data_IF_097006134940
#
_entry.id   IF_097006134940
#
_cell.length_a   1.000
_cell.length_b   1.000
_cell.length_c   1.000
_cell.angle_alpha   90.00
_cell.angle_beta   90.00
_cell.angle_gamma   90.00
#
_symmetry.space_group_name_H-M   'P 1'
#
loop_
_entity.id
_entity.type
_entity.pdbx_description
1 polymer ?
#
# COMPACT_ATOMS: atom_id res chain seq x y z
N UNK A 1 4.21 -19.54 -21.63
CA UNK A 1 5.61 -19.17 -21.73
C UNK A 1 6.48 -18.50 -20.79
N UNK A 2 7.27 -19.48 -19.60
CA UNK A 2 7.75 -19.10 -19.00
C UNK A 2 9.14 -17.99 -18.92
N UNK A 3 9.43 -16.59 -19.20
CA UNK A 3 10.10 -15.90 -19.94
C UNK A 3 11.14 -15.83 -18.16
N UNK A 4 12.29 -17.18 -18.05
CA UNK A 4 13.25 -16.90 -17.05
C UNK A 4 13.96 -15.45 -17.09
N UNK A 5 13.43 -14.74 -16.07
CA UNK A 5 14.38 -12.78 -16.32
C UNK A 5 15.57 -13.36 -15.47
N UNK A 6 16.60 -13.74 -15.52
CA UNK A 6 17.23 -14.00 -14.87
C UNK A 6 18.81 -13.21 -14.94
N UNK A 7 18.77 -12.40 -15.73
CA UNK A 7 20.08 -10.70 -16.21
C UNK A 7 18.94 -10.17 -16.84
N UNK A 8 17.85 -9.43 -16.37
CA UNK A 8 17.51 -8.66 -16.64
C UNK A 8 18.14 -6.82 -17.21
N UNK A 9 19.00 -6.60 -16.42
CA UNK A 9 20.18 -5.36 -17.07
C UNK A 9 20.63 -5.06 -17.59
N UNK A 10 21.22 -6.42 -17.78
CA UNK A 10 22.28 -6.19 -19.74
C UNK A 10 21.07 -6.33 -20.91
N UNK A 11 19.63 -6.24 -20.66
CA UNK A 11 18.66 -6.39 -22.12
C UNK A 11 18.58 -4.59 -22.11
N UNK A 12 18.40 -4.10 -21.50
CA UNK A 12 18.12 -2.83 -21.54
C UNK A 12 18.74 -1.82 -22.13
N UNK A 13 18.87 -0.86 -22.74
CA UNK A 13 20.23 0.04 -23.50
C UNK A 13 20.80 0.63 -22.59
N UNK A 14 21.85 1.17 -22.01
CA UNK A 14 22.30 2.04 -20.76
C UNK A 14 21.26 3.29 -20.84
N UNK A 15 20.75 3.62 -21.87
CA UNK A 15 20.09 5.35 -22.15
C UNK A 15 18.95 4.82 -21.68
N UNK A 16 18.15 3.59 -21.85
CA UNK A 16 16.75 3.45 -21.18
C UNK A 16 17.02 3.32 -19.12
N UNK A 17 18.38 2.46 -19.31
CA UNK A 17 18.55 2.47 -17.71
C UNK A 17 19.08 3.85 -16.96
N UNK A 18 19.72 4.71 -17.40
CA UNK A 18 19.44 6.00 -17.40
C UNK A 18 18.35 7.00 -17.14
N UNK A 19 17.36 6.91 -18.32
CA UNK A 19 16.37 7.60 -18.18
C UNK A 19 15.26 6.86 -17.35
N UNK A 20 15.19 5.70 -16.66
CA UNK A 20 14.16 5.03 -15.52
C UNK A 20 14.90 5.84 -14.19
N UNK A 21 16.20 6.05 -14.27
CA UNK A 21 16.88 6.25 -12.87
C UNK A 21 16.74 8.00 -12.91
N UNK A 22 16.54 8.42 -13.91
CA UNK A 22 16.27 10.19 -14.04
C UNK A 22 14.98 10.23 -13.55
N UNK A 23 13.62 9.49 -14.06
CA UNK A 23 12.45 9.53 -13.87
C UNK A 23 12.25 9.62 -12.34
N UNK A 24 13.01 9.19 -11.33
CA UNK A 24 13.46 9.45 -10.04
C UNK A 24 14.01 10.39 -9.51
N UNK A 25 14.60 10.66 -10.11
CA UNK A 25 15.39 12.28 -10.16
C UNK A 25 14.53 13.69 -10.42
N UNK A 26 13.24 13.37 -10.32
CA UNK A 26 12.63 14.60 -10.63
C UNK A 26 13.03 15.69 -9.61
N UNK A 27 13.42 16.60 -10.18
CA UNK A 27 13.80 17.86 -9.40
C UNK A 27 15.17 17.93 -9.13
N UNK A 28 16.61 17.61 -10.03
CA UNK A 28 17.52 17.99 -9.71
C UNK A 28 17.81 19.83 -10.00
N UNK A 29 17.08 20.37 -10.45
CA UNK A 29 17.33 21.98 -10.90
C UNK A 29 16.43 22.86 -9.30
N UNK A 30 16.47 21.98 -8.27
CA UNK A 30 15.85 23.02 -7.15
C UNK A 30 16.74 23.81 -7.03
N UNK A 31 17.94 23.86 -7.29
CA UNK A 31 18.94 25.25 -6.77
C UNK A 31 19.04 26.66 -7.11
N UNK A 32 17.70 26.91 -8.42
CA UNK A 32 17.13 28.30 -9.15
C UNK A 32 16.38 28.36 -8.73
N UNK A 33 15.35 27.29 -8.31
CA UNK A 33 13.97 27.68 -7.68
C UNK A 33 13.68 28.54 -6.57
N UNK A 34 12.46 29.67 -6.87
CA UNK A 34 12.36 30.07 -5.40
C UNK A 34 11.95 29.27 -3.78
N UNK A 35 12.37 29.62 -2.88
CA UNK A 35 11.78 28.95 -1.71
C UNK A 35 10.74 28.53 -1.18
N UNK A 36 9.48 29.11 -1.84
CA UNK A 36 8.10 28.36 -1.94
C UNK A 36 7.98 27.01 -2.75
N UNK A 37 9.22 27.00 -4.28
CA UNK A 37 8.48 25.95 -4.85
C UNK A 37 9.92 24.76 -4.46
N UNK A 38 10.60 25.04 -3.50
CA UNK A 38 11.69 24.37 -3.44
C UNK A 38 11.08 23.59 -2.00
N UNK A 39 10.16 24.66 -0.98
CA UNK A 39 9.17 23.70 0.19
C UNK A 39 8.08 23.31 -0.41
N UNK A 40 7.24 23.15 -1.71
CA UNK A 40 6.23 22.83 -2.92
C UNK A 40 7.09 21.24 -3.09
N UNK A 41 8.28 21.53 -3.91
CA UNK A 41 8.85 20.19 -4.44
C UNK A 41 9.17 19.16 -2.95
N UNK A 42 9.77 19.72 -1.56
CA UNK A 42 10.05 18.95 -0.78
C UNK A 42 8.91 18.66 -0.26
N UNK A 43 7.45 18.84 -0.14
CA UNK A 43 5.92 17.94 0.06
C UNK A 43 5.99 17.13 -1.09
N UNK A 44 5.83 17.21 -2.16
CA UNK A 44 6.01 16.42 -2.96
C UNK A 44 6.61 15.08 -2.84
N UNK A 45 8.21 15.34 -2.46
CA UNK A 45 8.60 14.39 -2.52
C UNK A 45 8.55 13.07 -1.43
N UNK A 46 8.35 14.38 0.15
CA UNK A 46 7.71 13.64 0.97
C UNK A 46 7.05 12.04 1.08
N UNK A 47 6.09 12.38 -0.17
CA UNK A 47 4.69 11.82 -0.32
C UNK A 47 5.17 10.41 -0.99
N UNK A 48 6.29 10.13 -1.67
CA UNK A 48 6.64 8.93 -1.74
C UNK A 48 7.49 8.20 -1.34
N UNK A 49 7.85 7.16 -1.10
CA UNK A 49 9.01 6.71 0.04
C UNK A 49 10.06 5.52 -0.96
N UNK A 50 11.21 5.67 -0.52
CA UNK A 50 12.09 4.83 -1.49
C UNK A 50 11.83 3.34 -2.48
N UNK A 51 11.09 2.43 -1.08
CA UNK A 51 10.64 1.28 -1.39
C UNK A 51 9.28 1.66 -2.85
N UNK A 52 8.63 2.39 -2.52
CA UNK A 52 7.58 2.73 -3.43
C UNK A 52 8.27 2.81 -4.81
N UNK A 53 9.42 3.87 -4.91
CA UNK A 53 9.85 4.04 -6.09
C UNK A 53 10.89 2.82 -6.99
N UNK A 54 10.98 2.10 -6.07
CA UNK A 54 12.22 0.84 -6.05
C UNK A 54 11.27 0.45 -6.97
N UNK A 55 10.01 -0.15 -5.97
CA UNK A 55 8.78 -0.64 -7.26
C UNK A 55 8.37 -0.08 -7.87
N UNK A 56 8.52 0.94 -8.25
CA UNK A 56 7.89 1.70 -9.35
C UNK A 56 9.28 1.40 -10.54
N UNK A 57 10.41 1.44 -10.66
CA UNK A 57 11.08 1.41 -11.50
C UNK A 57 11.33 -0.13 -11.87
N UNK A 58 11.01 -0.71 -11.03
CA UNK A 58 11.06 -2.50 -11.62
C UNK A 58 9.42 -3.13 -12.12
N UNK A 59 8.88 -2.15 -12.47
CA UNK A 59 7.40 -2.45 -13.35
C UNK A 59 7.85 -1.81 -14.72
N UNK A 60 8.44 -0.19 -14.37
CA UNK A 60 8.46 0.00 -15.80
C UNK A 60 9.95 -0.65 -16.81
N UNK A 61 10.55 -1.29 -15.87
CA UNK A 61 11.95 -2.20 -16.55
C UNK A 61 10.92 -3.34 -17.32
N UNK A 62 9.65 -3.69 -16.52
CA UNK A 62 8.93 -5.18 -17.10
C UNK A 62 8.12 -4.82 -17.87
N UNK A 63 7.68 -3.56 -18.12
CA UNK A 63 6.89 -3.36 -19.31
C UNK A 63 7.67 -2.89 -20.25
N UNK A 64 8.46 -2.29 -20.53
CA UNK A 64 9.60 -1.92 -21.79
C UNK A 64 10.11 -3.42 -22.23
N UNK A 65 10.68 -4.60 -21.14
CA UNK A 65 11.16 -5.58 -21.95
C UNK A 65 9.85 -6.27 -22.38
N UNK A 66 8.89 -6.18 -22.01
CA UNK A 66 7.89 -7.06 -22.23
C UNK A 66 7.53 -6.80 -23.49
N UNK A 67 7.48 -5.51 -24.50
CA UNK A 67 7.11 -4.97 -25.05
C UNK A 67 8.11 -5.29 -26.52
N UNK A 68 9.21 -4.87 -26.05
CA UNK A 68 10.56 -5.32 -26.81
C UNK A 68 10.98 -6.63 -27.04
N UNK A 69 10.33 -7.96 -25.93
CA UNK A 69 10.55 -8.55 -26.23
C UNK A 69 9.36 -9.21 -27.50
N UNK A 70 7.83 -8.80 -27.10
CA UNK A 70 6.64 -8.94 -28.23
C UNK A 70 7.46 -8.17 -29.54
N UNK A 71 8.20 -6.81 -29.71
CA UNK A 71 8.39 -6.09 -31.08
C UNK A 71 9.69 -5.09 -30.73
N UNK A 72 10.99 -5.43 -31.68
CA UNK A 72 12.11 -5.56 -31.39
C UNK A 72 12.19 -3.60 -31.73
N UNK A 73 11.25 -3.21 -32.54
CA UNK A 73 11.02 -2.17 -32.96
C UNK A 73 10.67 -1.28 -32.42
N UNK A 74 9.48 -2.23 -31.09
CA UNK A 74 9.07 -0.65 -30.28
C UNK A 74 9.63 0.02 -29.61
N UNK A 75 8.75 1.64 -29.59
CA UNK A 75 9.72 2.77 -28.77
C UNK A 75 8.96 2.98 -27.69
N UNK A 76 9.80 2.60 -26.31
CA UNK A 76 9.86 2.81 -25.01
C UNK A 76 9.14 4.37 -24.25
N UNK A 77 9.85 5.80 -25.81
CA UNK A 77 9.13 6.91 -25.68
C UNK A 77 8.18 7.22 -26.49
N UNK A 78 7.65 6.44 -27.67
CA UNK A 78 6.54 6.64 -28.51
C UNK A 78 5.43 6.75 -27.65
N UNK A 79 4.84 7.83 -27.74
CA UNK A 79 3.15 8.21 -27.12
C UNK A 79 2.27 8.24 -28.42
N UNK A 80 1.82 7.41 -28.78
CA UNK A 80 0.92 6.99 -29.77
C UNK A 80 -0.56 6.78 -29.17
N UNK A 81 -1.43 6.61 -30.54
CA UNK A 81 -2.72 6.00 -30.01
C UNK A 81 -2.91 4.65 -29.87
N UNK A 82 -1.81 3.92 -29.77
CA UNK A 82 -1.51 2.40 -29.58
C UNK A 82 -0.92 2.53 -27.90
N UNK A 83 -0.62 3.35 -27.06
CA UNK A 83 -0.03 3.55 -26.16
C UNK A 83 -0.86 3.51 -24.97
N UNK A 84 -2.30 3.66 -25.27
CA UNK A 84 -3.32 3.31 -23.94
C UNK A 84 -3.32 1.54 -24.29
N UNK A 85 -3.36 0.81 -25.26
CA UNK A 85 -3.64 -0.49 -25.76
C UNK A 85 -2.17 -1.44 -25.09
N UNK A 86 -1.10 -0.38 -25.42
CA UNK A 86 0.00 -1.44 -24.75
C UNK A 86 0.47 -1.53 -23.26
N UNK A 87 -0.21 -0.56 -22.52
CA UNK A 87 -0.89 -0.56 -21.23
C UNK A 87 -1.66 -1.50 -20.87
N UNK A 88 -2.92 -1.94 -21.70
CA UNK A 88 -4.13 -2.59 -21.26
C UNK A 88 -3.29 -4.21 -21.52
N UNK A 89 -2.10 -4.32 -22.60
CA UNK A 89 -1.88 -5.23 -22.87
C UNK A 89 -0.91 -6.07 -21.70
N UNK A 90 0.19 -5.25 -21.15
CA UNK A 90 1.14 -5.30 -20.33
C UNK A 90 0.59 -6.04 -18.50
N UNK A 91 -0.95 -5.02 -18.45
CA UNK A 91 -1.47 -5.25 -16.90
C UNK A 91 -2.46 -6.42 -17.37
N UNK A 92 -3.08 -7.07 -18.30
CA UNK A 92 -3.62 -8.18 -19.04
C UNK A 92 -2.18 -9.34 -18.68
N UNK A 93 -1.37 -9.09 -19.32
CA UNK A 93 -0.15 -10.34 -19.02
C UNK A 93 0.05 -10.33 -17.48
N UNK A 94 0.42 -8.96 -17.20
CA UNK A 94 0.54 -9.64 -15.59
C UNK A 94 -0.90 -10.27 -14.76
N UNK A 95 -1.77 -9.38 -14.85
CA UNK A 95 -3.35 -9.36 -14.04
C UNK A 95 -4.37 -10.71 -14.56
N UNK A 96 -3.78 -11.28 -15.81
CA UNK A 96 -5.42 -12.35 -16.89
C UNK A 96 -4.91 -13.62 -15.78
N UNK A 97 -5.96 -14.38 -15.79
CA UNK A 97 -5.99 -15.66 -15.71
C UNK A 97 -5.11 -16.30 -15.85
N UNK A 98 -4.01 -17.47 -14.60
CA UNK A 98 -3.48 -18.49 -14.98
C UNK A 98 -3.78 -19.40 -16.33
N UNK A 99 -4.66 -19.88 -16.13
CA UNK A 99 -5.47 -20.87 -16.82
C UNK A 99 -5.31 -20.47 -18.68
N UNK A 100 -5.51 -19.16 -18.46
CA UNK A 100 -5.44 -18.81 -19.96
C UNK A 100 -3.86 -18.53 -20.25
N UNK A 101 -2.68 -18.62 -19.55
CA UNK A 101 -1.90 -18.49 -19.83
C UNK A 101 -0.99 -17.17 -18.89
N UNK A 102 -1.60 -16.44 -18.54
CA UNK A 102 -0.76 -15.33 -17.58
C UNK A 102 -0.05 -15.62 -16.61
N UNK A 103 0.28 -14.08 -15.89
CA UNK A 103 1.26 -14.57 -14.44
C UNK A 103 0.25 -14.59 -12.77
N UNK A 104 -1.61 -13.88 -13.45
CA UNK A 104 -2.46 -14.27 -12.07
C UNK A 104 -2.32 -13.39 -11.40
N UNK A 105 -1.64 -12.52 -11.04
CA UNK A 105 -1.38 -11.27 -10.22
C UNK A 105 -2.45 -10.31 -9.74
N UNK A 106 -2.73 -10.02 -8.35
CA UNK A 106 -4.06 -9.63 -7.95
C UNK A 106 -4.19 -7.95 -8.41
N UNK A 107 -4.99 -7.51 -8.35
CA UNK A 107 -5.75 -6.25 -9.10
C UNK A 107 -4.66 -5.23 -8.19
N UNK A 108 -4.25 -5.15 -7.14
CA UNK A 108 -3.27 -4.83 -6.30
C UNK A 108 -2.23 -3.79 -7.84
N UNK A 109 -1.46 -5.21 -8.13
CA UNK A 109 -0.29 -5.05 -9.24
C UNK A 109 -1.08 -4.29 -10.37
N UNK A 110 -2.16 -4.43 -10.88
CA UNK A 110 -3.05 -3.17 -11.78
C UNK A 110 -2.66 -2.10 -11.20
N UNK A 111 -2.88 -1.70 -10.24
CA UNK A 111 -3.11 -0.21 -9.64
C UNK A 111 -1.58 0.21 -9.37
N UNK A 112 -0.38 -0.28 -8.98
CA UNK A 112 0.58 -0.15 -8.99
C UNK A 112 1.24 -0.02 -10.34
N UNK A 113 1.15 -1.14 -11.53
CA UNK A 113 1.59 -0.69 -13.11
C UNK A 113 0.67 0.53 -13.55
N UNK A 114 -0.27 0.72 -13.19
CA UNK A 114 -0.85 2.34 -13.73
C UNK A 114 0.13 3.35 -13.17
N UNK A 115 0.28 3.28 -11.84
CA UNK A 115 0.67 4.38 -10.92
C UNK A 115 2.64 4.45 -11.90
N UNK A 116 3.03 3.49 -11.66
CA UNK A 116 4.44 3.59 -12.20
C UNK A 116 4.51 4.06 -13.34
N UNK A 117 3.47 3.48 -14.24
CA UNK A 117 3.29 4.02 -15.95
C UNK A 117 3.06 5.93 -16.10
N UNK A 118 2.31 5.57 -15.36
CA UNK A 118 2.35 7.34 -15.22
C UNK A 118 3.13 8.23 -14.40
N UNK A 119 3.93 7.90 -13.81
CA UNK A 119 5.16 8.08 -13.68
C UNK A 119 6.15 8.40 -14.89
N UNK A 120 6.27 7.03 -15.43
CA UNK A 120 7.31 6.83 -16.72
C UNK A 120 6.41 8.08 -18.12
N UNK A 121 5.76 8.20 -18.02
CA UNK A 121 5.01 8.61 -19.19
C UNK A 121 4.80 10.72 -18.91
N UNK A 122 4.89 10.81 -17.65
CA UNK A 122 5.23 12.13 -17.16
C UNK A 122 6.47 12.75 -17.41
N UNK A 123 7.07 11.82 -16.97
CA UNK A 123 8.90 12.23 -17.50
C UNK A 123 8.99 12.01 -19.14
N UNK A 124 8.59 11.27 -19.75
CA UNK A 124 8.66 10.86 -21.28
C UNK A 124 8.07 12.43 -21.93
N UNK A 125 7.22 12.87 -21.10
CA UNK A 125 6.34 14.49 -22.02
C UNK A 125 6.44 15.44 -21.00
N UNK A 126 7.13 16.00 -20.53
CA UNK A 126 7.49 16.74 -19.74
C UNK A 126 6.48 18.19 -19.85
N UNK A 127 5.40 18.67 -18.75
CA UNK A 127 4.59 19.35 -18.49
C UNK A 127 3.44 19.10 -19.17
N UNK A 128 2.83 17.81 -19.86
CA UNK A 128 1.77 17.19 -20.26
C UNK A 128 0.53 17.55 -19.78
N UNK A 129 -1.05 18.02 -20.43
CA UNK A 129 -2.19 18.18 -19.96
C UNK A 129 -2.55 17.04 -18.82
N UNK A 130 -3.03 17.58 -17.90
CA UNK A 130 -4.14 17.02 -16.85
C UNK A 130 -5.31 16.07 -17.44
N UNK A 131 -5.91 16.70 -18.52
CA UNK A 131 -6.91 16.67 -19.58
C UNK A 131 -6.95 15.19 -19.78
N UNK A 132 -8.14 14.56 -20.22
CA UNK A 132 -8.60 13.44 -21.06
C UNK A 132 -7.73 13.21 -21.98
N UNK A 133 -7.07 12.18 -22.22
CA UNK A 133 -6.32 11.35 -23.37
C UNK A 133 -7.24 11.67 -24.64
N UNK A 134 -6.38 12.80 -25.33
CA UNK A 134 -7.25 13.10 -26.59
C UNK A 134 -6.28 13.51 -27.88
N UNK A 135 -6.39 13.30 -29.37
CA UNK A 135 -6.05 13.71 -30.58
C UNK A 135 -6.36 15.97 -30.54
N UNK A 136 -5.06 15.96 -30.55
CA UNK A 136 -5.49 17.92 -31.17
C UNK A 136 -5.94 17.82 -32.46
N UNK A 137 -6.84 17.95 -32.98
CA UNK A 137 -6.93 18.36 -34.30
C UNK A 137 -6.60 18.59 -35.41
N UNK A 138 -5.28 19.51 -34.72
CA UNK A 138 -4.38 20.84 -35.29
C UNK A 138 -3.15 20.61 -35.83
N UNK A 139 -2.58 19.66 -34.70
CA UNK A 139 -1.00 19.02 -34.70
C UNK A 139 -0.83 17.56 -34.79
N UNK A 140 -1.98 17.07 -34.89
CA UNK A 140 -2.41 15.70 -34.78
C UNK A 140 -1.69 14.39 -33.63
N UNK A 141 -0.95 15.43 -32.77
CA UNK A 141 -0.34 15.12 -31.66
C UNK A 141 -1.85 14.68 -30.56
N UNK A 142 -1.49 13.36 -29.96
CA UNK A 142 -2.19 13.19 -28.78
C UNK A 142 -1.48 13.61 -27.74
N UNK A 143 -2.82 14.51 -26.84
CA UNK A 143 -2.29 15.41 -25.63
C UNK A 143 -2.87 14.59 -24.41
N UNK A 144 -2.10 14.68 -23.04
CA UNK A 144 -2.62 14.37 -21.74
C UNK A 144 -1.88 12.59 -21.83
N UNK A 145 -2.34 12.28 -20.80
CA UNK A 145 -1.54 11.08 -20.08
C UNK A 145 -2.09 9.38 -20.49
N UNK A 146 -1.61 8.75 -21.18
CA UNK A 146 -2.15 7.70 -21.54
C UNK A 146 -3.04 6.99 -20.51
N UNK A 147 -1.90 6.72 -19.75
CA UNK A 147 -2.54 6.14 -18.38
C UNK A 147 -4.04 6.69 -17.73
N UNK A 148 -4.75 7.46 -18.42
CA UNK A 148 -5.73 8.24 -17.86
C UNK A 148 -7.17 7.96 -19.09
N UNK A 149 -6.28 7.71 -19.91
CA UNK A 149 -7.57 7.38 -21.49
C UNK A 149 -8.45 6.37 -20.86
N UNK A 150 -9.74 6.68 -21.46
CA UNK A 150 -10.80 6.17 -21.64
C UNK A 150 -10.57 4.08 -21.48
N UNK A 151 -9.98 3.83 -22.29
CA UNK A 151 -9.87 2.59 -22.81
C UNK A 151 -9.14 1.77 -21.37
N UNK A 152 -7.68 2.60 -20.82
CA UNK A 152 -7.07 2.47 -19.58
C UNK A 152 -8.52 2.27 -18.24
N UNK A 153 -8.85 3.44 -18.03
CA UNK A 153 -9.83 3.62 -17.18
C UNK A 153 -10.70 2.69 -17.21
N UNK A 154 -11.66 2.52 -18.11
CA UNK A 154 -12.64 1.53 -18.38
C UNK A 154 -11.88 -0.14 -18.46
N UNK A 155 -10.89 -0.74 -19.13
CA UNK A 155 -10.45 -1.59 -18.60
C UNK A 155 -10.19 -2.02 -17.08
N UNK A 156 -9.53 -1.02 -16.54
CA UNK A 156 -9.11 -1.63 -14.91
C UNK A 156 -10.24 -1.33 -13.96
N UNK A 157 -11.38 -0.77 -14.36
CA UNK A 157 -13.04 -1.18 -13.83
C UNK A 157 -13.25 -2.55 -14.12
N UNK A 158 -13.43 -2.34 -15.42
CA UNK A 158 -13.21 -4.40 -15.43
C UNK A 158 -12.91 -5.15 -15.10
N UNK A 159 -11.30 -5.15 -14.92
CA UNK A 159 -10.49 -5.97 -14.08
C UNK A 159 -10.90 -6.30 -12.97
N UNK A 160 -11.13 -5.02 -11.93
CA UNK A 160 -10.99 -4.62 -10.73
C UNK A 160 -12.75 -5.39 -10.25
N UNK A 161 -13.93 -5.17 -10.94
CA UNK A 161 -14.99 -6.16 -11.10
C UNK A 161 -14.71 -7.91 -11.59
N UNK A 162 -13.90 -7.71 -12.14
CA UNK A 162 -13.69 -9.45 -12.52
C UNK A 162 -12.49 -10.14 -11.47
N UNK A 163 -11.65 -9.41 -10.98
CA UNK A 163 -11.19 -9.87 -9.44
C UNK A 163 -11.55 -10.13 -8.76
N UNK A 164 -12.82 -9.09 -8.20
CA UNK A 164 -13.78 -9.11 -7.07
C UNK A 164 -14.36 -10.35 -7.12
N UNK A 165 -15.24 -10.52 -8.26
CA UNK A 165 -15.91 -11.95 -8.68
C UNK A 165 -14.73 -12.84 -8.39
N UNK A 166 -13.95 -13.18 -8.75
CA UNK A 166 -12.44 -14.54 -8.62
C UNK A 166 -12.74 -14.14 -7.24
N UNK A 167 -12.91 -13.59 -6.09
CA UNK A 167 -12.17 -13.70 -4.86
C UNK A 167 -11.56 -12.73 -4.22
N UNK A 168 -10.68 -12.19 -5.07
CA UNK A 168 -9.55 -10.78 -4.87
C UNK A 168 -10.46 -9.70 -4.84
N UNK A 169 -10.97 -9.84 -3.38
CA UNK A 169 -11.64 -8.41 -2.95
C UNK A 169 -10.77 -8.16 -2.04
N UNK A 170 -10.58 -6.66 -2.46
CA UNK A 170 -9.88 -5.85 -1.02
C UNK A 170 -10.53 -5.50 -0.16
N UNK A 171 -11.16 -6.42 0.96
CA UNK A 171 -11.70 -6.23 2.11
C UNK A 171 -10.68 -5.43 3.03
N UNK A 172 -11.50 -4.49 2.99
CA UNK A 172 -10.98 -3.48 4.08
C UNK A 172 -11.22 -3.63 5.60
N UNK A 173 -10.10 -3.65 6.49
CA UNK A 173 -9.97 -3.35 7.34
C UNK A 173 -11.00 -4.37 8.91
N UNK A 174 -12.36 -4.54 8.21
CA UNK A 174 -12.95 -5.55 8.72
C UNK A 174 -13.14 -6.87 8.51
N UNK A 175 -12.18 -7.74 7.59
CA UNK A 175 -12.15 -8.79 8.09
C UNK A 175 -12.24 -10.10 9.25
N UNK A 176 -12.60 -9.17 10.11
CA UNK A 176 -12.66 -9.93 11.58
C UNK A 176 -14.53 -9.38 12.34
N UNK A 177 -15.14 -10.30 12.18
CA UNK A 177 -16.40 -9.86 12.98
C UNK A 177 -16.23 -10.10 14.58
N UNK A 178 -17.38 -9.53 15.53
CA UNK A 178 -17.47 -9.30 16.29
C UNK A 178 -17.19 -10.90 17.42
N UNK A 179 -17.85 -11.74 16.54
CA UNK A 179 -17.94 -13.24 16.42
C UNK A 179 -16.71 -13.91 16.51
N UNK A 180 -15.88 -13.51 15.18
CA UNK A 180 -14.42 -14.25 15.69
C UNK A 180 -13.50 -13.55 16.36
N UNK A 181 -13.88 -12.45 17.12
CA UNK A 181 -13.18 -12.00 18.26
C UNK A 181 -13.34 -12.67 19.36
N UNK A 182 -14.53 -12.60 19.69
CA UNK A 182 -14.97 -13.60 20.51
C UNK A 182 -14.98 -15.27 20.47
N UNK A 183 -14.30 -15.84 19.47
CA UNK A 183 -14.10 -17.24 18.89
C UNK A 183 -12.32 -17.25 19.33
N UNK A 184 -11.27 -16.04 18.91
CA UNK A 184 -10.25 -16.11 19.44
C UNK A 184 -9.86 -15.96 20.62
N UNK A 185 -10.59 -15.01 21.47
CA UNK A 185 -10.96 -14.90 23.04
C UNK A 185 -10.81 -16.09 23.88
N UNK A 186 -11.92 -17.38 23.14
CA UNK A 186 -12.36 -18.46 23.91
C UNK A 186 -10.83 -19.16 23.59
N UNK A 187 -10.78 -19.54 22.27
CA UNK A 187 -9.20 -20.53 22.18
C UNK A 187 -8.40 -19.99 22.81
N UNK A 188 -7.78 -18.18 22.69
CA UNK A 188 -6.37 -18.33 23.44
C UNK A 188 -6.76 -17.94 25.26
N UNK A 189 -7.95 -17.61 25.60
CA UNK A 189 -7.59 -17.14 26.80
C UNK A 189 -8.34 -17.84 27.90
N UNK A 190 -9.50 -18.59 27.39
CA UNK A 190 -10.48 -19.01 28.13
C UNK A 190 -10.73 -20.47 28.02
N UNK A 191 -9.69 -20.74 26.72
CA UNK A 191 -9.89 -22.33 26.16
C UNK A 191 -9.27 -23.26 27.41
N UNK A 192 -10.48 -24.43 28.12
CA UNK A 192 -10.12 -25.74 29.31
C UNK A 192 -8.82 -26.26 28.47
N UNK A 193 -8.28 -26.57 29.49
CA UNK A 193 -6.89 -27.40 29.35
C UNK A 193 -5.51 -26.55 28.94
N UNK A 194 -5.76 -25.35 28.62
CA UNK A 194 -4.43 -24.38 28.21
C UNK A 194 -3.36 -24.14 29.61
N UNK A 195 -2.49 -24.90 29.72
CA UNK A 195 -1.09 -24.59 30.28
C UNK A 195 -0.62 -23.02 30.64
N UNK A 196 -0.58 -22.91 32.09
CA UNK A 196 -0.19 -21.15 32.17
C UNK A 196 0.50 -20.42 31.21
N UNK A 197 1.64 -21.24 30.37
CA UNK A 197 2.36 -20.34 29.75
C UNK A 197 1.79 -20.56 28.40
N UNK A 198 0.88 -21.02 27.77
CA UNK A 198 -0.04 -20.82 26.89
C UNK A 198 -0.92 -19.69 27.32
N UNK A 199 -1.37 -19.70 28.01
CA UNK A 199 -2.47 -18.63 28.91
C UNK A 199 -1.74 -17.07 28.70
N UNK A 200 -0.47 -17.13 28.90
CA UNK A 200 0.55 -15.78 28.90
C UNK A 200 0.63 -15.27 27.73
N UNK A 201 1.42 -16.52 26.62
CA UNK A 201 1.34 -16.02 25.47
C UNK A 201 -0.11 -15.65 24.64
N UNK A 202 -1.31 -16.50 24.91
CA UNK A 202 -2.27 -16.43 24.21
C UNK A 202 -2.79 -14.73 25.07
N UNK A 203 -3.07 -14.31 25.85
CA UNK A 203 -3.17 -13.13 26.41
C UNK A 203 -2.55 -12.08 25.94
N UNK A 204 -1.09 -12.10 25.26
CA UNK A 204 -0.43 -11.19 24.56
C UNK A 204 -1.35 -11.00 23.13
N UNK A 205 -1.05 -12.23 22.84
CA UNK A 205 -1.72 -12.00 21.32
C UNK A 205 -2.84 -11.94 21.31
N UNK A 206 -4.12 -11.58 21.81
CA UNK A 206 -4.99 -11.71 21.70
C UNK A 206 -5.13 -9.65 22.25
N UNK A 207 -4.24 -9.01 23.29
CA UNK A 207 -4.45 -7.75 23.11
C UNK A 207 -4.17 -7.39 22.32
N UNK A 208 -2.98 -7.93 21.25
CA UNK A 208 -2.38 -7.36 19.89
C UNK A 208 -3.92 -7.75 18.86
N UNK A 209 -4.44 -8.08 18.91
CA UNK A 209 -5.31 -8.29 17.98
C UNK A 209 -6.50 -7.27 18.18
N UNK A 210 -7.03 -7.54 19.56
CA UNK A 210 -8.20 -6.33 19.97
C UNK A 210 -7.43 -4.84 19.84
N UNK A 211 -6.54 -4.83 19.98
CA UNK A 211 -6.35 -2.99 19.84
C UNK A 211 -5.57 -3.20 18.14
N UNK A 212 -5.46 -4.27 17.15
CA UNK A 212 -5.18 -4.06 15.73
C UNK A 212 -7.03 -3.83 15.42
N UNK A 213 -8.00 -4.38 16.11
CA UNK A 213 -9.15 -4.50 15.77
C UNK A 213 -9.93 -3.17 16.12
N UNK A 214 -9.95 -2.85 16.98
CA UNK A 214 -10.59 -1.74 17.60
C UNK A 214 -10.05 -0.03 17.12
N UNK A 215 -8.81 -0.18 16.76
CA UNK A 215 -7.74 0.63 16.17
C UNK A 215 -7.56 1.15 14.69
N UNK A 216 -8.52 0.17 14.22
CA UNK A 216 -8.14 -0.29 12.65
C UNK A 216 -6.46 -0.64 12.76
N UNK A 217 -5.88 -0.56 13.13
CA UNK A 217 -4.21 -0.78 13.21
C UNK A 217 -3.60 -2.11 12.27
N UNK A 218 -2.91 -1.69 11.06
CA UNK A 218 -2.24 -3.02 11.24
C UNK A 218 -1.45 -3.78 11.79
N UNK A 219 -1.13 -4.60 11.94
CA UNK A 219 -0.41 -5.60 12.81
C UNK A 219 0.99 -4.72 12.74
N UNK A 220 1.67 -4.67 11.79
CA UNK A 220 3.04 -3.83 12.18
C UNK A 220 2.90 -2.69 13.37
N UNK A 221 2.25 -1.89 13.18
CA UNK A 221 1.36 -0.50 13.86
C UNK A 221 0.70 -0.67 15.09
N UNK A 222 0.20 -2.15 15.00
CA UNK A 222 0.04 -2.44 16.46
C UNK A 222 1.23 -3.03 17.24
N UNK A 223 1.93 -3.91 16.71
CA UNK A 223 3.60 -4.31 17.43
C UNK A 223 4.86 -2.94 17.62
N UNK A 224 4.36 -2.18 17.14
CA UNK A 224 4.88 -0.44 17.52
C UNK A 224 3.94 0.27 18.51
N UNK A 225 3.05 -0.28 18.84
CA UNK A 225 2.91 0.15 19.90
C UNK A 225 3.55 0.48 21.42
N UNK A 226 4.21 1.44 22.10
CA UNK A 226 4.73 1.45 23.25
C UNK A 226 3.63 2.20 24.68
N UNK A 227 4.04 1.73 25.69
CA UNK A 227 3.65 1.80 26.82
C UNK A 227 3.28 2.96 27.32
N UNK A 228 4.27 3.67 26.43
CA UNK A 228 4.28 5.82 26.91
C UNK A 228 2.75 6.06 26.33
N UNK A 229 2.46 5.24 25.19
CA UNK A 229 1.76 5.79 24.13
C UNK A 229 -0.01 5.25 24.76
N UNK A 230 0.12 4.71 25.86
CA UNK A 230 -1.14 4.27 26.70
C UNK A 230 -1.17 5.62 27.84
N UNK A 231 -1.66 6.82 27.61
CA UNK A 231 -2.34 7.39 28.36
C UNK A 231 -3.86 6.93 29.15
N UNK A 232 -3.45 6.61 31.00
CA UNK A 232 -4.27 6.67 31.67
C UNK A 232 -4.30 7.51 32.77
N UNK A 233 -5.58 8.66 32.81
CA UNK A 233 -5.78 9.52 33.97
C UNK A 233 -5.55 8.52 35.20
N UNK A 234 -4.86 9.03 36.34
CA UNK A 234 -5.27 7.89 37.81
C UNK A 234 -6.59 8.54 38.31
N UNK A 235 -6.69 7.23 38.61
CA UNK A 235 -8.04 7.60 39.24
C UNK A 235 -9.53 7.18 38.16
N UNK A 236 -9.32 7.52 36.97
CA UNK A 236 -10.11 6.98 36.04
C UNK A 236 -10.20 5.23 35.16
N UNK A 237 -11.22 5.08 35.58
CA UNK A 237 -11.81 3.46 35.64
C UNK A 237 -12.43 2.91 33.97
N UNK A 238 -13.00 4.22 33.35
CA UNK A 238 -13.36 4.17 32.56
C UNK A 238 -13.66 4.22 30.96
N UNK A 239 -12.12 4.70 30.70
CA UNK A 239 -11.31 5.04 29.52
C UNK A 239 -10.20 5.10 29.33
N UNK A 240 -8.86 4.93 28.77
CA UNK A 240 -7.96 5.40 28.79
C UNK A 240 -7.47 6.14 26.95
N UNK A 241 -6.47 6.54 26.66
CA UNK A 241 -6.30 7.55 25.91
C UNK A 241 -5.08 6.79 25.12
N UNK A 242 -5.16 6.36 23.85
CA UNK A 242 -4.03 5.60 23.08
C UNK A 242 -3.95 6.85 22.36
N UNK A 243 -2.23 7.07 22.39
CA UNK A 243 -1.40 8.24 21.86
C UNK A 243 -0.87 7.40 20.07
N UNK A 244 -0.71 7.61 19.02
CA UNK A 244 -0.13 6.52 18.17
C UNK A 244 0.63 7.49 17.38
N UNK A 245 1.95 7.20 18.34
CA UNK A 245 3.03 7.96 18.42
C UNK A 245 3.83 6.82 17.31
N UNK A 246 4.23 7.11 16.03
CA UNK A 246 5.18 6.81 14.57
C UNK A 246 4.43 6.21 14.07
N UNK A 247 2.85 6.04 14.05
CA UNK A 247 2.28 5.09 12.73
C UNK A 247 1.78 6.03 11.73
N UNK A 248 1.86 5.08 10.52
CA UNK A 248 1.40 5.70 9.48
C UNK A 248 0.58 6.76 9.21
N UNK A 249 -0.30 6.38 9.83
CA UNK A 249 -2.29 7.60 9.91
C UNK A 249 -1.25 8.96 10.57
N UNK A 250 -0.15 8.84 11.62
CA UNK A 250 0.26 10.24 12.26
C UNK A 250 1.27 10.62 11.29
N UNK A 251 1.90 10.22 10.68
CA UNK A 251 2.69 11.03 9.73
C UNK A 251 2.40 11.86 8.36
N UNK A 252 1.08 11.78 7.94
CA UNK A 252 1.12 12.11 6.84
C UNK A 252 -0.24 13.76 7.34
N UNK A 253 -0.17 13.97 8.62
CA UNK A 253 -1.02 15.50 8.96
C UNK A 253 -0.37 16.59 9.95
N UNK A 254 0.80 15.67 10.85
CA UNK A 254 1.36 16.20 11.66
C UNK A 254 0.65 16.39 13.52
N UNK A 255 -0.77 16.12 12.99
CA UNK A 255 -1.66 15.93 14.26
C UNK A 255 -1.79 15.07 14.52
N UNK A 256 -1.32 14.49 16.05
CA UNK A 256 -1.24 13.49 16.71
C UNK A 256 -2.89 12.89 16.97
N UNK A 257 -3.62 11.70 16.27
CA UNK A 257 -4.28 11.11 16.26
C UNK A 257 -4.35 10.52 17.97
N UNK A 258 -5.39 10.43 18.53
CA UNK A 258 -5.42 10.01 19.87
C UNK A 258 -6.72 9.36 19.76
N UNK A 259 -7.04 8.52 20.37
CA UNK A 259 -8.09 7.14 20.46
C UNK A 259 -8.61 7.09 21.94
N UNK A 260 -9.73 7.54 21.93
CA UNK A 260 -9.96 7.11 23.40
C UNK A 260 -10.61 5.38 23.32
N UNK A 261 -10.14 4.61 23.99
CA UNK A 261 -10.79 3.30 24.44
C UNK A 261 -11.94 3.13 25.95
N UNK A 262 -12.78 3.27 25.60
CA UNK A 262 -13.93 2.73 26.78
C UNK A 262 -13.74 1.52 27.33
N UNK A 263 -14.33 1.25 28.65
CA UNK A 263 -14.56 0.55 29.66
C UNK A 263 -16.08 -0.53 28.70
N UNK A 264 -15.52 -1.43 28.58
CA UNK A 264 -17.21 -2.59 27.46
C UNK A 264 -17.26 -3.38 28.73
N UNK A 265 -18.25 -2.99 29.70
CA UNK A 265 -18.97 -4.05 30.95
C UNK A 265 -19.96 -5.01 30.32
N UNK A 266 -20.34 -4.50 29.01
CA UNK A 266 -21.62 -5.57 28.24
C UNK A 266 -20.60 -6.55 27.67
N UNK A 267 -19.84 -6.38 27.72
CA UNK A 267 -18.69 -7.52 27.21
C UNK A 267 -17.37 -7.37 27.35
N UNK A 268 -17.18 -8.21 28.37
CA UNK A 268 -15.92 -7.85 29.05
C UNK A 268 -14.69 -9.08 28.11
N UNK A 269 -15.25 -9.70 27.10
CA UNK A 269 -13.88 -10.51 25.71
C UNK A 269 -13.80 -9.06 25.30
N UNK A 270 -14.64 -8.01 25.16
CA UNK A 270 -14.07 -7.17 23.74
C UNK A 270 -13.54 -6.36 24.77
N UNK A 271 -13.54 -5.96 26.30
CA UNK A 271 -13.15 -4.80 26.72
C UNK A 271 -11.62 -4.26 26.64
N UNK A 272 -11.13 -3.40 26.63
CA UNK A 272 -10.35 -2.95 26.79
C UNK A 272 -9.64 -2.64 28.14
N UNK A 273 -9.97 -2.16 29.00
CA UNK A 273 -9.65 -2.12 30.05
C UNK A 273 -9.12 -3.46 30.76
N UNK A 274 -9.68 -4.16 30.78
CA UNK A 274 -9.75 -5.73 31.34
C UNK A 274 -8.61 -6.62 30.43
N UNK A 275 -8.36 -6.44 29.58
CA UNK A 275 -7.08 -6.93 28.41
C UNK A 275 -5.78 -5.98 29.30
N UNK A 276 -6.23 -4.85 29.43
CA UNK A 276 -4.54 -4.22 29.69
C UNK A 276 -4.70 -4.36 31.35
N UNK A 277 -5.77 -4.95 32.21
CA UNK A 277 -5.73 -5.28 33.45
C UNK A 277 -4.40 -6.69 33.25
N UNK A 278 -5.30 -7.84 32.36
CA UNK A 278 -4.78 -9.21 32.28
C UNK A 278 -3.35 -8.96 31.66
N UNK A 279 -2.87 -8.00 30.64
CA UNK A 279 -1.37 -7.41 30.93
C UNK A 279 -0.42 -7.30 31.67
N UNK A 280 -1.03 -6.41 32.55
CA UNK A 280 -0.09 -5.75 33.82
C UNK A 280 -0.04 -6.93 34.64
N UNK A 281 -0.97 -7.94 34.65
CA UNK A 281 -0.65 -8.84 35.69
C UNK A 281 0.31 -10.05 35.02
N UNK A 282 0.48 -9.93 33.89
CA UNK A 282 1.73 -10.78 33.12
C UNK A 282 2.71 -10.08 33.25
N UNK A 283 2.71 -8.81 32.85
CA UNK A 283 4.49 -7.52 33.48
C UNK A 283 4.87 -7.65 34.79
N UNK A 284 3.49 -7.30 35.26
CA UNK A 284 3.90 -7.44 37.12
C UNK A 284 4.51 -8.64 37.76
N UNK A 285 4.40 -10.05 36.80
CA UNK A 285 4.93 -11.35 37.53
C UNK A 285 6.08 -11.26 37.08
N UNK A 286 6.69 -10.30 36.28
CA UNK A 286 8.22 -10.55 35.78
C UNK A 286 9.37 -9.40 36.50
N UNK A 287 8.54 -8.35 37.38
CA UNK A 287 9.07 -7.45 38.23
C UNK A 287 9.53 -8.03 39.08
N UNK A 288 10.02 -9.11 38.90
CA UNK A 288 11.29 -8.86 40.74
C UNK A 288 12.34 -8.39 40.14
N UNK A 289 13.07 -7.97 41.25
CA UNK A 289 14.47 -7.09 41.17
C UNK A 289 15.52 -7.98 40.58
#
# INVERSE_FOLDING_TARGET
MEIEFKDIDSLLPETINNMINECLEDFDDINEMDETTKYAAKIAMSSITDKTRQGHVQIIKNYILYHLACNKNWDAKAVTAQTPYDIILFITQKCGPVKDGFEGKKYATAVSSRAALTLWYRHVRPNESLMEWRQDPSSGKWLGLPTRSRKVVEFMTGLEKQKAKSGDVSQSAHALTVDDMHKLYYHLVTRPGLTTAQRRQGIIRYAAYLFAWMLMLRIDETLSLQFESIDKTPGERRYFDVRLLGTRKTSQGGVGHFWRLHANDSDPRLCPIRIVELLATIYKTNVKK
#
